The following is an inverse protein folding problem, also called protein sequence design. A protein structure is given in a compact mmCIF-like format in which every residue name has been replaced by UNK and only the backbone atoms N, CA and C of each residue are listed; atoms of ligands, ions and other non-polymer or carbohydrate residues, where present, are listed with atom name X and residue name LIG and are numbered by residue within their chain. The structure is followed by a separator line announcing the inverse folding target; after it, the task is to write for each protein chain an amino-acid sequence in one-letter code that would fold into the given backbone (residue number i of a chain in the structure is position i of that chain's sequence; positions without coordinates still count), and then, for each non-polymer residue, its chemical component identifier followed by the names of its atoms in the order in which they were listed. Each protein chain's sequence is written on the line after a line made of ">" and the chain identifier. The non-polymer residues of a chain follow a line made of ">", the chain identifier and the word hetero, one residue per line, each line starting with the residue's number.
data_IF_388534566550
#
_entry.id   IF_388534566550
#
_cell.length_a   1.000
_cell.length_b   1.000
_cell.length_c   1.000
_cell.angle_alpha   90.00
_cell.angle_beta   90.00
_cell.angle_gamma   90.00
#
_symmetry.space_group_name_H-M   'P 1'
#
loop_
_entity.id
_entity.type
_entity.pdbx_description
1 polymer ?
#
# COMPACT_ATOMS: atom_id res chain seq x y z
N UNK A 1 -3.52 -13.10 0.92
CA UNK A 1 -2.88 -13.20 -0.24
C UNK A 1 -3.80 -12.30 -1.24
N UNK A 2 -2.84 -11.34 -2.41
CA UNK A 2 -3.29 -10.87 -3.54
C UNK A 2 -3.59 -11.21 -4.79
N UNK A 3 -3.86 -10.93 -5.81
CA UNK A 3 -4.07 -10.95 -6.92
C UNK A 3 -4.53 -9.67 -7.71
N UNK A 4 -3.56 -9.33 -8.57
CA UNK A 4 -3.86 -8.36 -9.38
C UNK A 4 -3.88 -8.23 -10.70
N UNK A 5 -5.02 -8.55 -11.21
CA UNK A 5 -5.22 -8.61 -12.74
C UNK A 5 -5.46 -7.38 -13.71
N UNK A 6 -4.63 -7.28 -14.56
CA UNK A 6 -4.73 -6.02 -15.15
C UNK A 6 -5.10 -6.26 -16.70
N UNK A 7 -6.31 -5.67 -17.50
CA UNK A 7 -6.22 -5.25 -18.62
C UNK A 7 -5.18 -4.78 -19.65
N UNK A 8 -4.58 -5.39 -20.20
CA UNK A 8 -3.67 -5.16 -20.79
C UNK A 8 -3.81 -4.54 -22.32
N UNK A 9 -4.94 -5.13 -23.02
CA UNK A 9 -5.12 -5.06 -24.11
C UNK A 9 -4.49 -5.84 -25.27
N UNK A 10 -4.09 -5.58 -26.65
CA UNK A 10 -4.01 -6.18 -27.97
C UNK A 10 -2.60 -6.50 -27.88
N UNK A 11 -1.93 -5.75 -27.51
CA UNK A 11 0.09 -5.74 -27.49
C UNK A 11 0.44 -5.42 -26.14
N UNK A 12 1.82 -6.23 -25.82
CA UNK A 12 1.95 -6.39 -24.45
C UNK A 12 2.35 -4.97 -24.02
N UNK A 13 2.85 -3.69 -24.88
CA UNK A 13 3.49 -2.22 -24.39
C UNK A 13 4.01 -2.76 -23.27
N UNK A 14 3.95 -1.92 -22.28
CA UNK A 14 4.94 -1.74 -20.95
C UNK A 14 3.97 -2.64 -19.40
N UNK A 15 3.11 -3.30 -20.22
CA UNK A 15 2.37 -4.12 -19.28
C UNK A 15 3.41 -4.94 -18.49
N UNK A 16 3.94 -5.45 -18.72
CA UNK A 16 4.45 -6.39 -17.59
C UNK A 16 5.61 -5.61 -16.62
N UNK A 17 6.10 -4.31 -16.83
CA UNK A 17 6.31 -3.44 -15.54
C UNK A 17 5.42 -2.59 -14.50
N UNK A 18 4.47 -2.63 -15.66
CA UNK A 18 3.38 -2.24 -14.53
C UNK A 18 2.80 -3.22 -13.76
N UNK A 19 2.70 -4.75 -13.94
CA UNK A 19 2.15 -5.35 -13.79
C UNK A 19 3.57 -5.59 -12.03
N UNK A 20 4.29 -5.70 -12.50
CA UNK A 20 5.13 -6.19 -11.44
C UNK A 20 5.58 -4.84 -10.64
N UNK A 21 5.47 -4.21 -10.90
CA UNK A 21 5.45 -2.39 -10.19
C UNK A 21 4.30 -2.50 -9.15
N UNK A 22 3.11 -2.99 -9.26
CA UNK A 22 1.77 -3.02 -8.28
C UNK A 22 2.43 -4.10 -7.30
N UNK A 23 2.92 -4.93 -7.64
CA UNK A 23 3.46 -6.10 -6.44
C UNK A 23 4.42 -5.63 -5.76
N UNK A 24 5.26 -4.91 -6.15
CA UNK A 24 6.79 -4.36 -5.55
C UNK A 24 5.87 -2.90 -4.51
N UNK A 25 4.83 -2.60 -4.91
CA UNK A 25 3.85 -1.65 -4.25
C UNK A 25 2.68 -1.93 -3.41
N UNK A 26 2.16 -3.45 -3.39
CA UNK A 26 1.33 -3.80 -2.91
C UNK A 26 1.16 -4.05 -1.50
N UNK A 27 2.72 -3.67 -0.65
CA UNK A 27 2.55 -3.59 1.06
C UNK A 27 2.17 -2.28 1.01
N UNK A 28 2.58 -1.19 0.23
CA UNK A 28 2.88 0.28 1.04
C UNK A 28 3.95 0.63 1.80
N UNK A 29 3.15 1.29 3.19
CA UNK A 29 4.08 1.12 4.33
C UNK A 29 4.11 0.36 5.31
N UNK A 30 2.76 -0.74 4.80
CA UNK A 30 3.00 -1.95 5.94
C UNK A 30 3.87 -2.79 6.01
N UNK A 31 4.21 -3.36 7.11
CA UNK A 31 4.80 -4.64 7.61
C UNK A 31 4.01 -5.40 6.89
N UNK A 32 3.94 -6.88 6.00
CA UNK A 32 3.38 -7.96 6.21
C UNK A 32 4.22 -9.44 6.63
N UNK A 33 3.86 -9.94 7.81
CA UNK A 33 4.92 -10.63 8.42
C UNK A 33 4.80 -12.54 7.37
N UNK A 34 3.74 -12.03 6.57
CA UNK A 34 3.48 -13.15 5.50
C UNK A 34 2.25 -12.19 4.39
N UNK A 35 2.97 -12.75 3.18
CA UNK A 35 1.85 -12.45 2.28
C UNK A 35 3.03 -12.93 1.02
N UNK A 36 1.69 -13.41 -0.30
CA UNK A 36 1.68 -13.76 -1.41
C UNK A 36 0.87 -12.85 -2.25
N UNK A 37 1.50 -12.31 -3.02
CA UNK A 37 1.17 -11.57 -3.92
C UNK A 37 1.15 -11.81 -5.51
N UNK A 38 0.39 -12.10 -6.65
CA UNK A 38 0.70 -12.19 -7.66
C UNK A 38 -0.23 -11.37 -8.60
N UNK A 39 0.43 -10.70 -9.65
CA UNK A 39 -0.06 -10.31 -10.89
C UNK A 39 -0.64 -11.23 -11.93
N UNK A 40 -0.94 -10.45 -13.02
CA UNK A 40 -1.76 -11.06 -14.07
C UNK A 40 -1.96 -10.28 -15.40
N UNK A 41 -1.17 -10.06 -16.07
CA UNK A 41 -1.30 -9.28 -17.06
C UNK A 41 -2.23 -9.87 -18.05
N UNK A 42 -3.46 -9.71 -18.49
CA UNK A 42 -4.06 -10.14 -19.19
C UNK A 42 -4.61 -9.60 -20.86
N UNK A 43 -4.52 -10.06 -21.90
CA UNK A 43 -4.65 -10.21 -23.35
C UNK A 43 -5.96 -10.27 -23.18
N UNK A 44 -6.54 -9.32 -23.61
CA UNK A 44 -7.99 -8.39 -24.35
C UNK A 44 -8.05 -8.10 -25.56
N UNK A 45 -9.16 -7.97 -26.52
CA UNK A 45 -9.25 -7.19 -28.20
C UNK A 45 -9.59 -5.81 -27.79
N UNK A 46 -8.44 -5.36 -26.75
CA UNK A 46 -8.67 -3.63 -26.62
C UNK A 46 -7.70 -2.99 -26.68
N UNK A 47 -7.61 -1.44 -27.20
CA UNK A 47 -6.43 -0.70 -27.34
C UNK A 47 -5.33 -1.30 -26.51
N UNK A 48 -4.28 -1.77 -26.43
CA UNK A 48 -3.01 -1.75 -25.29
C UNK A 48 -3.36 -0.69 -24.67
N UNK A 49 -2.79 -0.66 -23.26
CA UNK A 49 -2.51 -0.01 -22.29
C UNK A 49 -1.04 0.21 -22.29
N UNK A 50 -0.71 1.51 -21.66
CA UNK A 50 0.79 1.76 -21.51
C UNK A 50 0.80 2.21 -20.26
N UNK A 51 1.79 3.26 -19.61
CA UNK A 51 2.34 3.51 -18.62
C UNK A 51 1.24 5.12 -18.24
N UNK A 52 0.81 4.90 -17.26
CA UNK A 52 0.35 6.20 -16.76
C UNK A 52 1.14 7.06 -15.32
N UNK A 53 1.26 7.81 -14.96
CA UNK A 53 1.96 8.41 -13.45
C UNK A 53 1.40 7.26 -12.46
N UNK A 54 2.45 6.70 -12.11
CA UNK A 54 2.79 5.85 -10.91
C UNK A 54 2.95 4.38 -11.35
N UNK A 55 2.44 4.43 -12.38
CA UNK A 55 2.97 2.87 -13.30
C UNK A 55 2.93 1.66 -12.62
N UNK A 56 2.08 1.37 -11.90
CA UNK A 56 1.28 0.45 -11.88
C UNK A 56 1.27 0.19 -10.05
N UNK A 57 2.24 1.28 -9.33
CA UNK A 57 2.38 1.39 -8.27
C UNK A 57 1.10 2.08 -7.27
N UNK A 58 0.42 2.84 -7.49
CA UNK A 58 -0.74 3.30 -7.07
C UNK A 58 -1.99 2.11 -6.78
N UNK A 59 -2.29 0.90 -8.14
CA UNK A 59 -2.85 0.08 -8.10
C UNK A 59 -2.51 -0.67 -7.42
N UNK A 60 -1.19 -0.99 -6.66
CA UNK A 60 -0.68 -2.17 -5.96
C UNK A 60 -0.91 -0.96 -4.22
N UNK A 61 -1.11 0.13 -4.45
CA UNK A 61 -1.32 0.57 -2.98
C UNK A 61 -2.40 0.57 -2.60
N UNK A 62 -3.51 0.95 -3.30
CA UNK A 62 -4.84 0.69 -3.11
C UNK A 62 -5.49 -0.48 -2.42
N UNK A 63 -4.44 -1.99 -3.00
CA UNK A 63 -5.04 -3.13 -2.64
C UNK A 63 -5.13 -2.85 -0.97
N UNK A 64 -3.58 -2.20 -0.28
CA UNK A 64 -3.16 -2.92 0.59
C UNK A 64 -4.17 -1.92 1.48
N UNK A 65 -4.25 -0.25 1.03
CA UNK A 65 -5.06 0.59 1.97
C UNK A 65 -6.58 -0.32 1.87
N UNK A 66 -6.89 -1.02 0.96
CA UNK A 66 -8.54 -1.65 1.36
C UNK A 66 -8.49 -2.99 2.39
N UNK A 67 -7.19 -3.22 2.76
CA UNK A 67 -7.01 -4.61 3.18
C UNK A 67 -7.09 -3.75 4.75
N UNK A 68 -6.31 -2.39 5.02
CA UNK A 68 -6.15 -2.24 6.21
C UNK A 68 -7.32 -1.12 6.73
N UNK A 69 -8.42 -1.09 5.76
CA UNK A 69 -9.65 -0.02 5.98
C UNK A 69 -10.77 -1.26 6.59
N UNK A 70 -10.42 -2.22 5.75
CA UNK A 70 -11.70 -3.45 6.15
C UNK A 70 -11.35 -4.19 7.50
N UNK A 71 -9.39 -4.23 8.21
CA UNK A 71 -9.45 -4.78 9.20
C UNK A 71 -9.89 -3.81 10.13
N UNK A 72 -9.68 -2.34 9.93
CA UNK A 72 -10.10 -1.07 10.69
C UNK A 72 -11.81 -1.44 11.21
N UNK A 73 -12.36 -1.32 10.17
CA UNK A 73 -13.82 -1.56 10.16
C UNK A 73 -14.50 -2.64 11.12
N UNK A 74 -13.73 -3.85 10.79
CA UNK A 74 -14.12 -5.00 11.50
C UNK A 74 -13.94 -5.26 13.30
N UNK A 75 -12.54 -4.35 13.22
CA UNK A 75 -12.57 -4.02 14.73
C UNK A 75 -13.03 -2.57 15.54
N UNK A 76 -13.89 -2.52 14.74
CA UNK A 76 -14.50 -1.30 14.95
C UNK A 76 -13.45 0.17 15.71
N UNK A 77 -12.17 0.07 14.81
CA UNK A 77 -11.27 1.36 15.20
C UNK A 77 -10.95 2.35 14.25
N UNK A 78 -10.38 3.54 14.60
CA UNK A 78 -9.80 4.25 13.48
C UNK A 78 -9.08 4.13 12.55
N UNK A 79 -9.32 4.42 11.12
CA UNK A 79 -8.32 3.42 10.40
C UNK A 79 -6.79 3.83 10.44
N UNK A 80 -6.73 5.04 10.78
CA UNK A 80 -5.31 6.09 11.36
C UNK A 80 -4.66 5.01 12.13
N UNK A 81 -5.21 4.32 13.46
CA UNK A 81 -4.60 3.62 14.10
C UNK A 81 -4.24 1.73 14.02
N UNK A 82 -4.83 2.11 13.23
CA UNK A 82 -4.39 0.86 12.11
C UNK A 82 -3.31 0.62 11.46
N UNK A 83 -3.22 1.69 10.44
CA UNK A 83 -1.84 1.98 9.52
C UNK A 83 -0.66 2.45 10.69
N UNK A 84 -0.72 3.09 11.58
CA UNK A 84 0.26 3.55 12.82
C UNK A 84 0.82 1.69 13.48
N UNK A 85 -0.06 1.42 13.34
CA UNK A 85 0.41 -0.50 14.09
C UNK A 85 1.03 -1.28 12.71
N UNK A 86 0.67 -0.80 11.87
CA UNK A 86 1.29 -1.70 10.99
C UNK A 86 2.05 -1.45 9.91
N UNK A 87 2.70 -0.18 10.20
CA UNK A 87 3.68 0.16 9.32
C UNK A 87 4.98 -0.17 9.40
N UNK A 88 6.05 -0.61 8.38
CA UNK A 88 7.41 -0.75 9.07
C UNK A 88 8.03 -0.10 10.07
N UNK A 89 9.02 -1.01 10.70
CA UNK A 89 9.82 -0.96 11.40
C UNK A 89 10.51 0.79 11.38
N UNK A 90 11.03 1.58 12.07
CA UNK A 90 11.68 3.05 12.46
C UNK A 90 13.16 2.51 12.25
N UNK A 91 13.40 3.86 11.52
CA UNK A 91 14.96 3.34 10.97
C UNK A 91 16.06 3.37 12.78
N UNK A 92 16.53 2.31 12.74
CA UNK A 92 17.66 2.05 13.82
C UNK A 92 16.65 0.96 14.63
N UNK A 93 15.61 0.41 14.67
CA UNK A 93 15.43 -0.99 14.84
C UNK A 93 16.04 -2.07 14.75
N UNK A 94 16.29 -2.92 15.41
CA UNK A 94 17.16 -4.18 14.91
C UNK A 94 16.78 -4.61 13.73
N UNK A 95 17.99 -4.96 13.02
CA UNK A 95 18.06 -5.76 11.77
C UNK A 95 16.82 -7.35 12.13
N UNK A 96 15.90 -6.93 11.68
CA UNK A 96 15.14 -7.77 11.72
C UNK A 96 13.74 -7.93 12.37
N UNK A 97 13.33 -7.00 12.96
CA UNK A 97 12.11 -6.58 13.42
C UNK A 97 11.17 -5.39 12.64
N UNK A 98 11.03 -5.66 11.54
CA UNK A 98 9.85 -5.59 10.76
C UNK A 98 10.25 -4.42 9.38
N UNK A 99 11.34 -4.56 8.73
CA UNK A 99 11.79 -3.70 8.15
C UNK A 99 12.24 -4.30 6.64
N UNK A 100 11.71 -5.73 6.32
CA UNK A 100 12.55 -5.91 5.08
C UNK A 100 10.88 -6.30 4.21
N UNK A 101 10.72 -6.03 2.82
CA UNK A 101 9.44 -5.96 2.43
C UNK A 101 9.52 -7.36 1.92
N UNK A 102 8.66 -7.77 0.95
CA UNK A 102 7.82 -8.85 0.33
C UNK A 102 9.04 -9.54 -0.59
N UNK A 103 9.70 -8.19 -1.57
CA UNK A 103 10.56 -8.88 -1.93
C UNK A 103 12.05 -8.70 -1.22
N UNK A 104 12.34 -8.86 -0.45
CA UNK A 104 13.93 -9.05 0.16
C UNK A 104 14.36 -7.70 0.44
N UNK A 105 13.82 -6.21 0.04
CA UNK A 105 14.49 -5.29 -0.19
C UNK A 105 14.60 -4.45 1.30
N UNK A 106 15.68 -4.73 2.20
CA UNK A 106 15.37 -3.76 3.85
C UNK A 106 15.35 -1.94 3.26
N UNK A 107 14.16 -2.12 4.16
CA UNK A 107 13.46 -0.54 4.22
C UNK A 107 14.71 0.47 5.13
N UNK A 108 15.63 1.22 4.91
CA UNK A 108 16.27 2.11 5.59
C UNK A 108 15.76 3.60 5.05
N UNK A 109 15.92 4.76 6.05
CA UNK A 109 15.68 5.84 6.48
C UNK A 109 14.37 5.98 6.14
N UNK A 110 13.09 4.62 7.10
CA UNK A 110 11.93 4.70 7.05
C UNK A 110 11.36 6.18 7.96
N UNK A 111 10.74 7.36 7.31
CA UNK A 111 10.46 8.20 7.98
C UNK A 111 8.98 8.54 7.43
N UNK A 112 7.85 7.27 7.75
CA UNK A 112 6.21 7.41 8.04
C UNK A 112 6.09 7.51 9.06
N UNK A 113 6.92 7.05 10.17
CA UNK A 113 6.26 7.48 11.35
C UNK A 113 6.41 8.66 11.90
N UNK A 114 7.37 9.59 11.18
CA UNK A 114 7.46 11.20 11.45
C UNK A 114 6.20 11.99 10.54
N UNK A 115 6.19 11.54 9.23
CA UNK A 115 5.41 12.28 8.27
C UNK A 115 3.69 11.93 8.68
N UNK A 116 3.04 11.08 9.25
CA UNK A 116 2.10 10.97 9.88
C UNK A 116 1.91 11.34 11.12
N UNK A 117 2.68 12.00 11.93
CA UNK A 117 2.91 11.80 13.22
C UNK A 117 2.42 13.63 13.33
N UNK A 118 3.52 14.42 11.93
CA UNK A 118 3.09 15.47 11.78
C UNK A 118 1.92 16.13 10.79
N UNK A 119 1.30 15.06 10.52
CA UNK A 119 0.34 15.32 9.26
C UNK A 119 -0.72 15.05 10.29
N UNK A 120 -0.97 14.53 11.34
CA UNK A 120 -1.77 14.40 12.16
C UNK A 120 -2.36 15.57 13.03
N UNK A 121 -0.81 15.99 13.95
CA UNK A 121 -1.09 17.35 14.61
C UNK A 121 -1.57 19.03 13.66
N UNK A 122 -1.26 18.42 12.59
CA UNK A 122 -1.08 20.27 11.27
C UNK A 122 -2.26 19.85 10.74
N UNK A 123 -3.35 18.91 10.60
CA UNK A 123 -4.41 18.53 9.84
C UNK A 123 -5.57 18.05 10.98
N UNK A 124 -5.11 18.90 12.27
CA UNK A 124 -6.38 18.40 13.33
C UNK A 124 -6.90 17.10 13.75
N UNK A 125 -6.45 15.87 13.01
CA UNK A 125 -7.28 14.74 12.50
C UNK A 125 -8.05 14.37 13.76
N UNK A 126 -7.62 13.92 15.01
CA UNK A 126 -8.65 14.16 16.28
C UNK A 126 -9.63 14.70 16.47
N UNK A 127 -9.35 15.88 16.28
CA UNK A 127 -10.11 16.86 16.70
C UNK A 127 -11.45 16.37 15.11
N UNK A 128 -11.31 17.12 14.18
CA UNK A 128 -12.28 16.55 12.81
C UNK A 128 -12.75 15.14 12.95
N UNK A 129 -12.23 14.21 13.32
CA UNK A 129 -12.76 12.89 13.62
C UNK A 129 -14.06 12.84 14.41
N UNK A 130 -13.75 13.91 15.64
CA UNK A 130 -14.68 13.86 16.81
C UNK A 130 -16.15 14.80 16.43
N UNK A 131 -15.38 15.95 15.32
CA UNK A 131 -16.46 16.42 14.97
C UNK A 131 -17.39 15.71 13.60
N UNK A 132 -16.83 15.26 13.20
CA UNK A 132 -17.67 14.45 12.07
C UNK A 132 -18.83 13.30 12.62
N UNK A 133 -18.00 12.86 13.74
CA UNK A 133 -19.14 11.65 14.43
C UNK A 133 -19.86 12.21 15.21
N UNK A 134 -19.86 13.57 15.54
CA UNK A 134 -20.98 14.29 16.13
C UNK A 134 -22.34 15.38 15.10
N UNK A 135 -21.79 14.84 13.60
CA UNK A 135 -23.07 15.75 12.57
C UNK A 135 -23.49 14.85 12.67
#
# INVERSE_FOLDING_TARGET
>A
DFMFAARCGFSSDLSGPVTDRALFHCDNTYFWPAVHAQSAPLYTNTVSNTAFRGFGGPQGMVGAERVIDEVAFALGKDPLEIRKKNFYGASGDKEGDRNVTPYHQTVEDNVIQRIIAELEASSNYARRRREISAF
#
